data_IF_648657986934
#
_entry.id   IF_648657986934
#
_cell.length_a   1.000
_cell.length_b   1.000
_cell.length_c   1.000
_cell.angle_alpha   90.00
_cell.angle_beta   90.00
_cell.angle_gamma   90.00
#
_symmetry.space_group_name_H-M   'P 1'
#
loop_
_entity.id
_entity.type
_entity.pdbx_description
1 polymer ?
#
# COMPACT_ATOMS: atom_id res chain seq x y z
N UNK A 1 -10.58 22.94 83.99
CA UNK A 1 -10.64 24.29 83.73
C UNK A 1 -11.72 24.35 82.67
N UNK A 2 -12.93 24.57 82.77
CA UNK A 2 -14.04 24.45 81.18
C UNK A 2 -14.23 23.54 80.38
N UNK A 3 -15.15 22.63 80.82
CA UNK A 3 -16.92 22.86 80.66
C UNK A 3 -17.37 22.24 79.44
N UNK A 4 -17.69 21.47 78.77
CA UNK A 4 -19.63 21.12 78.90
C UNK A 4 -19.74 21.73 76.98
N UNK A 5 -20.73 21.64 76.26
CA UNK A 5 -21.37 20.25 76.08
C UNK A 5 -22.26 20.60 74.60
N UNK A 6 -22.74 19.36 74.12
CA UNK A 6 -23.66 18.93 73.33
C UNK A 6 -23.94 19.99 72.30
N UNK A 7 -24.04 19.03 70.93
CA UNK A 7 -25.52 18.14 70.25
C UNK A 7 -25.82 18.62 68.93
N UNK A 8 -25.65 18.08 67.92
CA UNK A 8 -26.68 16.92 67.59
C UNK A 8 -25.35 16.21 66.26
N UNK A 9 -25.46 14.66 66.68
CA UNK A 9 -26.53 13.22 66.02
C UNK A 9 -27.25 13.55 64.94
N UNK A 10 -26.49 12.10 63.84
CA UNK A 10 -26.93 11.59 63.11
C UNK A 10 -26.42 9.92 63.01
N UNK A 11 -27.29 8.93 63.52
CA UNK A 11 -26.90 7.80 63.02
C UNK A 11 -26.36 7.14 61.77
N UNK A 12 -25.91 6.32 61.49
CA UNK A 12 -26.48 5.20 60.33
C UNK A 12 -25.05 4.31 59.98
N UNK A 13 -24.95 3.41 60.21
CA UNK A 13 -25.73 2.33 59.95
C UNK A 13 -24.88 1.48 59.52
N UNK A 14 -24.23 -0.20 59.71
CA UNK A 14 -23.13 -0.74 58.86
C UNK A 14 -23.90 -1.46 58.10
N UNK A 15 -23.69 -1.42 56.69
CA UNK A 15 -23.85 -2.25 55.89
C UNK A 15 -22.51 -2.24 54.74
N UNK A 16 -22.21 -3.62 54.62
CA UNK A 16 -21.05 -4.07 54.44
C UNK A 16 -21.42 -4.39 52.78
N UNK A 17 -20.64 -3.29 51.96
CA UNK A 17 -21.16 -3.97 50.36
C UNK A 17 -19.52 -4.99 50.05
N UNK A 18 -19.94 -5.84 49.72
CA UNK A 18 -19.26 -6.99 48.86
C UNK A 18 -19.05 -5.93 47.77
N UNK A 19 -17.56 -5.47 47.69
CA UNK A 19 -17.16 -5.26 45.83
C UNK A 19 -17.09 -6.43 45.17
N UNK A 20 -17.97 -6.39 44.75
CA UNK A 20 -18.00 -7.93 43.33
C UNK A 20 -16.79 -7.00 42.41
N UNK A 21 -16.15 -6.87 42.54
CA UNK A 21 -14.62 -6.87 41.16
C UNK A 21 -14.92 -7.73 40.04
N UNK A 22 -16.51 -7.32 39.36
CA UNK A 22 -16.33 -7.73 37.89
C UNK A 22 -15.27 -7.23 36.92
N UNK A 23 -14.14 -8.10 36.98
CA UNK A 23 -13.17 -8.17 35.73
C UNK A 23 -13.70 -8.24 34.49
N UNK A 24 -13.92 -7.18 33.84
CA UNK A 24 -14.45 -7.09 32.25
C UNK A 24 -13.51 -8.47 31.93
N UNK A 25 -14.73 -9.48 31.85
CA UNK A 25 -14.27 -10.38 30.41
C UNK A 25 -13.30 -10.01 28.94
N UNK A 26 -12.00 -9.91 29.58
CA UNK A 26 -11.97 -9.54 27.72
C UNK A 26 -12.23 -10.66 27.01
N UNK A 27 -13.55 -10.29 26.87
CA UNK A 27 -14.33 -11.14 25.02
C UNK A 27 -12.81 -11.19 23.95
N UNK A 28 -12.28 -12.11 24.03
CA UNK A 28 -11.38 -12.21 22.99
C UNK A 28 -11.70 -12.37 21.24
N UNK A 29 -11.98 -11.38 21.24
CA UNK A 29 -12.40 -10.72 19.40
C UNK A 29 -11.62 -11.50 18.69
N UNK A 30 -12.37 -12.12 17.25
CA UNK A 30 -11.42 -12.56 16.44
C UNK A 30 -10.59 -11.54 16.22
N UNK A 31 -9.42 -11.78 15.79
CA UNK A 31 -8.54 -10.87 15.40
C UNK A 31 -7.28 -12.00 15.16
N UNK A 32 -6.56 -11.11 13.77
CA UNK A 32 -5.24 -11.68 13.13
C UNK A 32 -4.51 -10.69 14.05
N UNK A 33 -3.60 -11.72 14.62
CA UNK A 33 -2.37 -11.05 15.60
C UNK A 33 -1.21 -11.47 14.85
N UNK A 34 -0.21 -9.92 14.09
CA UNK A 34 0.75 -10.71 13.23
C UNK A 34 2.01 -10.40 13.83
N UNK A 35 2.61 -11.81 14.62
CA UNK A 35 3.65 -11.17 15.32
C UNK A 35 4.87 -12.22 14.56
N UNK A 36 5.50 -11.00 13.34
CA UNK A 36 6.78 -11.89 12.91
C UNK A 36 6.37 -12.75 11.66
N UNK A 37 7.51 -13.46 11.11
CA UNK A 37 7.02 -13.76 9.96
C UNK A 37 6.49 -15.57 10.08
N UNK A 38 6.13 -15.75 11.38
CA UNK A 38 5.36 -17.01 11.59
C UNK A 38 4.03 -17.23 11.82
N UNK A 39 3.35 -16.70 11.73
CA UNK A 39 1.95 -16.33 11.94
C UNK A 39 1.14 -17.43 10.59
N UNK A 40 -0.07 -18.14 11.41
CA UNK A 40 -1.34 -18.81 10.67
C UNK A 40 -2.33 -18.16 10.03
N UNK A 41 -2.12 -17.92 8.83
CA UNK A 41 -3.33 -17.27 7.78
C UNK A 41 -4.74 -17.84 8.41
N UNK A 42 -5.85 -16.78 8.77
CA UNK A 42 -7.22 -17.55 9.00
C UNK A 42 -7.98 -18.07 8.16
N UNK A 43 -8.43 -18.93 8.85
CA UNK A 43 -9.18 -19.84 7.68
C UNK A 43 -10.37 -19.33 7.64
N UNK A 44 -11.15 -18.88 6.34
CA UNK A 44 -12.56 -17.83 6.25
C UNK A 44 -13.29 -18.60 5.11
N UNK A 45 -14.11 -18.55 5.54
CA UNK A 45 -15.38 -19.08 4.58
C UNK A 45 -16.31 -17.78 3.60
N UNK A 46 -16.21 -17.81 3.00
CA UNK A 46 -16.85 -16.57 2.00
C UNK A 46 -17.93 -17.49 1.29
N UNK A 47 -19.33 -17.82 1.27
CA UNK A 47 -20.06 -18.11 0.24
C UNK A 47 -20.36 -17.43 -0.33
N UNK A 48 -20.87 -17.37 -2.05
CA UNK A 48 -21.66 -16.53 -3.32
C UNK A 48 -22.26 -15.41 -2.32
N UNK A 49 -22.09 -14.15 -2.56
CA UNK A 49 -22.92 -13.18 -2.42
C UNK A 49 -24.79 -13.25 -2.52
N UNK A 50 -25.44 -13.26 -1.73
CA UNK A 50 -26.66 -12.88 -2.33
C UNK A 50 -27.40 -12.11 -3.28
N UNK A 51 -27.78 -12.32 -4.37
CA UNK A 51 -28.26 -11.52 -5.55
C UNK A 51 -29.21 -11.87 -6.08
N UNK A 52 -29.78 -10.77 -7.10
CA UNK A 52 -31.29 -11.23 -7.91
C UNK A 52 -30.52 -11.47 -8.88
N UNK A 53 -28.89 -11.29 -9.12
CA UNK A 53 -28.16 -12.05 -10.32
C UNK A 53 -27.43 -12.85 -9.19
N UNK A 54 -27.42 -13.65 -9.44
CA UNK A 54 -26.50 -14.58 -8.92
C UNK A 54 -25.10 -14.66 -9.56
N UNK A 55 -24.95 -14.55 -11.16
CA UNK A 55 -23.69 -14.41 -11.36
C UNK A 55 -22.84 -13.39 -11.02
N UNK A 56 -23.48 -12.26 -10.76
CA UNK A 56 -22.85 -10.55 -10.31
C UNK A 56 -22.76 -11.29 -8.72
N UNK A 57 -23.78 -12.00 -8.21
CA UNK A 57 -23.23 -12.23 -6.36
C UNK A 57 -21.99 -13.20 -6.50
N UNK A 58 -21.76 -13.78 -7.16
CA UNK A 58 -20.36 -15.08 -7.32
C UNK A 58 -19.49 -14.12 -7.67
N UNK A 59 -19.45 -12.95 -8.59
CA UNK A 59 -18.23 -12.29 -9.10
C UNK A 59 -17.76 -11.03 -8.04
N UNK A 60 -18.71 -10.90 -7.23
CA UNK A 60 -18.25 -9.90 -6.34
C UNK A 60 -17.64 -10.69 -5.17
N UNK A 61 -18.29 -11.96 -4.61
CA UNK A 61 -17.88 -12.66 -3.44
C UNK A 61 -16.29 -13.55 -3.99
N UNK A 62 -16.23 -13.28 -5.00
CA UNK A 62 -15.00 -14.08 -5.28
C UNK A 62 -13.88 -12.68 -5.88
N UNK A 63 -14.10 -11.51 -5.97
CA UNK A 63 -13.22 -10.63 -5.81
C UNK A 63 -13.25 -10.07 -4.52
N UNK A 64 -13.65 -10.52 -3.09
CA UNK A 64 -13.14 -10.30 -1.74
C UNK A 64 -12.41 -11.55 -1.28
N UNK A 65 -12.68 -13.07 -2.02
CA UNK A 65 -11.80 -14.54 -1.53
C UNK A 65 -10.34 -13.84 -1.80
N UNK A 66 -10.24 -13.56 -3.46
CA UNK A 66 -8.94 -12.81 -3.85
C UNK A 66 -8.48 -11.88 -3.61
N UNK A 67 -8.99 -10.90 -3.14
CA UNK A 67 -8.45 -9.98 -1.99
C UNK A 67 -7.77 -10.50 -0.97
N UNK A 68 -8.71 -11.07 -0.42
CA UNK A 68 -8.36 -11.74 1.45
C UNK A 68 -7.06 -12.53 1.20
N UNK A 69 -7.26 -13.77 -0.07
CA UNK A 69 -5.85 -14.51 -0.22
C UNK A 69 -4.22 -13.83 -0.47
N UNK A 70 -4.60 -12.54 -1.61
CA UNK A 70 -4.11 -12.07 -1.48
C UNK A 70 -2.65 -10.98 -0.79
N UNK A 71 -3.53 -11.11 0.60
CA UNK A 71 -3.27 -10.32 1.78
C UNK A 71 -2.46 -11.04 2.13
N UNK A 72 -2.18 -12.39 2.21
CA UNK A 72 -1.50 -13.59 3.26
C UNK A 72 -2.22 -13.41 4.15
N UNK A 73 -2.93 -13.01 4.91
CA UNK A 73 -3.58 -13.24 6.24
C UNK A 73 -4.57 -13.74 6.60
N UNK A 74 -5.08 -14.49 5.31
CA UNK A 74 -6.19 -15.22 5.19
C UNK A 74 -6.76 -16.05 4.77
N UNK A 75 -7.03 -17.42 4.69
CA UNK A 75 -7.05 -18.75 4.12
C UNK A 75 -8.47 -18.82 3.61
N UNK A 76 -9.04 -18.18 2.36
CA UNK A 76 -10.10 -18.49 2.13
C UNK A 76 -10.75 -20.05 1.57
N UNK A 77 -11.37 -20.49 2.33
CA UNK A 77 -12.10 -22.03 2.05
C UNK A 77 -12.31 -22.00 0.04
N UNK A 78 -12.08 -23.31 -0.21
CA UNK A 78 -12.69 -23.63 -1.98
C UNK A 78 -14.62 -23.33 -1.39
N UNK A 79 -14.98 -22.28 -2.72
CA UNK A 79 -16.28 -22.45 -2.74
C UNK A 79 -17.42 -24.14 -2.38
N UNK A 80 -16.09 -24.38 -3.08
CA UNK A 80 -17.01 -25.79 -3.97
C UNK A 80 -17.20 -26.90 -2.72
N UNK A 81 -16.18 -26.65 -1.45
CA UNK A 81 -16.49 -27.65 -0.55
C UNK A 81 -17.34 -26.71 0.51
N UNK A 82 -17.69 -25.33 0.86
CA UNK A 82 -18.85 -24.96 1.35
C UNK A 82 -19.81 -25.85 1.55
N UNK A 83 -20.48 -25.74 2.91
CA UNK A 83 -21.70 -26.54 2.93
C UNK A 83 -22.43 -25.58 3.06
N UNK A 84 -23.04 -24.61 2.65
CA UNK A 84 -23.63 -23.34 2.20
C UNK A 84 -23.19 -22.86 1.06
N UNK A 85 -23.70 -22.47 -0.11
CA UNK A 85 -23.29 -22.00 -1.20
C UNK A 85 -23.19 -20.60 -1.67
N UNK A 86 -24.72 -20.33 -1.48
CA UNK A 86 -24.56 -18.57 -1.16
C UNK A 86 -25.28 -18.35 0.24
N UNK A 87 -24.32 -17.30 0.65
CA UNK A 87 -25.08 -16.64 2.07
C UNK A 87 -26.20 -15.85 2.48
N UNK A 88 -26.68 -16.42 3.40
CA UNK A 88 -27.83 -15.49 4.07
C UNK A 88 -27.78 -13.92 4.44
N UNK A 89 -27.41 -12.91 4.43
CA UNK A 89 -26.68 -11.79 5.02
C UNK A 89 -27.40 -11.43 6.54
N UNK A 90 -29.02 -11.87 6.37
CA UNK A 90 -29.53 -11.21 7.36
C UNK A 90 -30.34 -12.51 8.02
N UNK A 91 -29.98 -13.56 8.08
CA UNK A 91 -29.84 -15.23 8.63
C UNK A 91 -28.93 -15.26 9.69
N UNK A 92 -29.10 -15.56 11.02
CA UNK A 92 -28.17 -15.70 11.65
C UNK A 92 -27.50 -17.52 11.36
N UNK A 93 -26.35 -17.96 11.09
CA UNK A 93 -25.73 -19.27 10.57
C UNK A 93 -25.91 -20.13 11.02
N UNK A 94 -25.91 -21.30 10.83
CA UNK A 94 -25.99 -22.41 11.70
C UNK A 94 -24.63 -22.91 11.96
N UNK A 95 -23.80 -22.64 13.22
CA UNK A 95 -22.92 -22.55 13.44
C UNK A 95 -21.71 -24.16 13.82
N UNK A 96 -23.20 -24.53 13.86
CA UNK A 96 -22.99 -26.22 14.64
C UNK A 96 -22.40 -27.09 12.67
N UNK A 97 -22.66 -26.56 11.66
CA UNK A 97 -22.44 -26.96 10.39
C UNK A 97 -21.13 -26.36 10.10
N UNK A 98 -21.03 -25.07 10.51
CA UNK A 98 -19.23 -24.57 10.17
C UNK A 98 -18.41 -24.90 10.47
N UNK A 99 -18.29 -25.08 11.92
CA UNK A 99 -17.32 -25.81 13.09
C UNK A 99 -16.90 -26.87 12.39
N UNK A 100 -17.67 -27.29 12.04
CA UNK A 100 -17.19 -29.11 11.43
C UNK A 100 -16.32 -28.83 9.92
N UNK A 101 -16.03 -27.65 9.19
CA UNK A 101 -15.49 -27.39 8.42
C UNK A 101 -14.29 -26.29 8.52
N UNK A 102 -13.77 -26.75 10.14
CA UNK A 102 -12.43 -25.64 10.38
C UNK A 102 -12.10 -24.33 9.58
N UNK A 103 -13.30 -23.70 9.90
CA UNK A 103 -13.26 -22.05 9.65
C UNK A 103 -13.54 -21.53 10.87
N UNK A 104 -13.07 -19.99 10.91
CA UNK A 104 -12.87 -19.66 12.03
C UNK A 104 -13.22 -18.36 11.86
N UNK A 105 -13.50 -18.08 10.60
CA UNK A 105 -14.14 -16.54 10.30
C UNK A 105 -15.16 -17.02 9.47
N UNK A 106 -16.99 -16.59 9.17
CA UNK A 106 -17.69 -16.68 8.22
C UNK A 106 -18.12 -15.53 7.66
N UNK A 107 -18.06 -14.98 6.32
CA UNK A 107 -18.88 -13.87 5.50
C UNK A 107 -20.08 -14.13 4.82
N UNK A 108 -21.10 -13.65 5.20
CA UNK A 108 -22.21 -13.93 4.44
C UNK A 108 -22.29 -12.33 3.99
N UNK A 109 -22.63 -12.38 2.85
CA UNK A 109 -23.19 -11.45 2.20
C UNK A 109 -24.34 -10.80 1.12
N UNK A 110 -24.65 -9.72 0.80
CA UNK A 110 -25.65 -9.57 -0.73
C UNK A 110 -24.90 -8.54 -1.03
N UNK A 111 -25.51 -8.29 -2.96
CA UNK A 111 -25.31 -7.25 -3.53
C UNK A 111 -26.20 -7.14 -4.56
N UNK A 112 -26.69 -6.10 -4.94
CA UNK A 112 -28.10 -6.14 -6.04
C UNK A 112 -27.19 -4.48 -7.15
N UNK A 113 -27.87 -4.59 -7.81
CA UNK A 113 -27.21 -3.78 -8.93
C UNK A 113 -28.56 -2.87 -9.15
N UNK A 114 -28.89 -1.68 -9.07
CA UNK A 114 -29.56 -0.47 -9.27
C UNK A 114 -29.34 0.86 -10.15
N UNK A 115 -29.70 1.69 -9.46
CA UNK A 115 -29.34 3.36 -9.48
C UNK A 115 -27.80 3.66 -8.84
N UNK A 116 -28.07 2.25 -7.72
CA UNK A 116 -26.79 2.75 -7.23
C UNK A 116 -25.84 0.89 -7.14
N UNK A 117 -24.66 0.60 -7.03
CA UNK A 117 -24.70 -0.82 -6.51
C UNK A 117 -24.55 -0.64 -5.14
N UNK A 118 -25.15 -1.77 -4.39
CA UNK A 118 -25.40 -2.10 -3.22
C UNK A 118 -24.85 -3.06 -2.76
N UNK A 119 -23.85 -2.86 -1.63
CA UNK A 119 -23.85 -4.49 -0.86
C UNK A 119 -23.76 -3.89 0.65
N UNK A 120 -24.18 -5.28 1.44
CA UNK A 120 -24.23 -5.30 2.74
C UNK A 120 -23.82 -6.78 3.04
N UNK A 121 -22.87 -6.80 4.24
CA UNK A 121 -21.87 -7.81 3.91
C UNK A 121 -21.79 -7.87 6.42
N UNK A 122 -22.64 -9.28 6.37
CA UNK A 122 -21.79 -9.75 8.20
C UNK A 122 -20.56 -10.42 8.12
N UNK A 123 -19.91 -10.49 9.62
CA UNK A 123 -18.64 -10.90 9.27
C UNK A 123 -18.93 -11.55 10.79
N UNK A 124 -18.47 -13.00 11.14
CA UNK A 124 -19.16 -14.28 12.20
C UNK A 124 -17.94 -14.28 12.94
N UNK A 125 -18.07 -14.80 14.14
CA UNK A 125 -16.80 -15.14 14.62
C UNK A 125 -17.44 -16.84 15.21
N UNK A 126 -17.39 -18.01 14.31
CA UNK A 126 -17.54 -19.48 13.76
C UNK A 126 -17.28 -19.95 15.76
N UNK A 127 -16.34 -19.59 16.39
CA UNK A 127 -16.42 -20.15 17.29
C UNK A 127 -17.12 -19.89 18.22
N UNK A 128 -17.23 -18.71 18.69
CA UNK A 128 -18.18 -17.51 19.59
C UNK A 128 -19.31 -17.90 19.66
N UNK A 129 -19.87 -18.17 17.95
CA UNK A 129 -21.04 -17.75 17.81
C UNK A 129 -21.53 -16.31 17.65
N UNK A 130 -20.95 -15.30 17.13
CA UNK A 130 -20.93 -13.76 17.73
C UNK A 130 -20.97 -12.97 16.27
N UNK A 131 -21.58 -12.46 15.82
CA UNK A 131 -20.97 -11.18 14.72
C UNK A 131 -20.27 -10.25 14.83
N UNK A 132 -19.28 -10.01 14.00
CA UNK A 132 -18.02 -9.27 14.74
C UNK A 132 -17.99 -7.96 13.42
N UNK A 133 -18.88 -8.01 12.45
CA UNK A 133 -18.93 -6.92 11.46
C UNK A 133 -20.30 -6.77 10.74
N UNK A 134 -20.98 -6.23 10.87
CA UNK A 134 -22.15 -5.64 9.97
C UNK A 134 -22.12 -4.23 9.49
N UNK A 135 -22.00 -4.20 8.18
CA UNK A 135 -21.68 -3.37 7.27
C UNK A 135 -22.64 -3.03 6.00
N UNK A 136 -23.03 -2.01 5.21
CA UNK A 136 -23.37 -2.03 3.95
C UNK A 136 -22.87 -0.77 3.18
N UNK A 137 -23.08 -1.09 2.12
CA UNK A 137 -21.69 0.13 1.70
C UNK A 137 -22.56 -0.09 -0.32
N UNK A 138 -22.18 1.40 -0.61
CA UNK A 138 -22.78 1.39 -2.01
C UNK A 138 -21.50 1.85 -2.76
N UNK A 139 -21.90 1.81 -4.53
CA UNK A 139 -20.49 2.75 -5.16
C UNK A 139 -21.08 2.86 -6.27
N UNK A 140 -21.25 3.75 -7.44
CA UNK A 140 -21.87 3.93 -8.38
C UNK A 140 -22.16 2.54 -9.55
N UNK A 141 -23.09 2.85 -10.57
CA UNK A 141 -23.34 1.78 -11.23
C UNK A 141 -22.44 0.97 -12.22
N UNK A 142 -21.25 1.34 -12.69
CA UNK A 142 -20.31 1.64 -13.24
C UNK A 142 -18.90 0.78 -12.21
N UNK A 143 -19.08 0.64 -10.88
CA UNK A 143 -18.17 0.26 -9.63
C UNK A 143 -18.50 -1.38 -9.71
N UNK A 144 -18.46 -2.40 -9.94
CA UNK A 144 -18.68 -3.31 -9.62
C UNK A 144 -17.41 -4.22 -8.97
N UNK A 145 -16.43 -4.06 -9.74
CA UNK A 145 -15.02 -4.33 -8.88
C UNK A 145 -14.63 -3.68 -7.65
N UNK A 146 -15.20 -2.02 -7.85
CA UNK A 146 -14.85 -1.78 -6.32
C UNK A 146 -15.17 -1.63 -5.27
N UNK A 147 -16.96 -2.49 -5.08
CA UNK A 147 -17.49 -2.26 -4.42
C UNK A 147 -17.11 -4.39 -3.90
N UNK A 148 -16.86 -4.95 -4.61
CA UNK A 148 -15.57 -6.21 -3.58
C UNK A 148 -14.51 -5.77 -3.00
N UNK A 149 -13.91 -4.42 -3.48
CA UNK A 149 -13.08 -4.32 -2.79
C UNK A 149 -13.39 -3.52 -1.99
N UNK A 150 -14.24 -2.86 -1.43
CA UNK A 150 -14.25 -1.69 -0.36
C UNK A 150 -14.72 -2.74 0.79
N UNK A 151 -15.80 -3.66 0.10
CA UNK A 151 -16.37 -4.49 1.18
C UNK A 151 -14.86 -5.46 1.95
N UNK A 152 -13.88 -6.29 0.79
CA UNK A 152 -12.58 -6.65 1.37
C UNK A 152 -11.92 -5.78 2.36
N UNK A 153 -11.91 -4.23 2.06
CA UNK A 153 -11.41 -3.39 2.66
C UNK A 153 -11.64 -3.19 4.16
N UNK A 154 -13.25 -3.56 4.46
CA UNK A 154 -13.81 -3.51 5.85
C UNK A 154 -13.63 -4.86 6.36
N UNK A 155 -13.26 -5.85 5.36
CA UNK A 155 -13.30 -7.53 6.60
C UNK A 155 -11.65 -7.18 6.86
N UNK A 156 -10.96 -6.83 6.17
CA UNK A 156 -9.46 -7.07 6.30
C UNK A 156 -9.33 -5.90 7.70
N UNK A 157 -9.79 -4.66 7.75
CA UNK A 157 -9.75 -3.69 8.80
C UNK A 157 -10.37 -4.18 10.16
N UNK A 158 -11.34 -4.76 10.06
CA UNK A 158 -11.68 -5.38 11.56
C UNK A 158 -11.23 -6.69 12.06
N UNK A 159 -10.63 -7.63 11.12
CA UNK A 159 -10.03 -8.73 11.17
C UNK A 159 -8.76 -8.47 11.79
N UNK A 160 -8.04 -8.28 10.82
CA UNK A 160 -6.60 -7.54 10.91
C UNK A 160 -6.07 -6.70 11.94
N UNK A 161 -7.05 -5.85 11.36
CA UNK A 161 -6.20 -4.36 12.05
C UNK A 161 -5.90 -3.40 11.09
N UNK A 162 -5.79 -2.39 11.04
CA UNK A 162 -4.92 -1.49 10.07
C UNK A 162 -6.30 -0.62 9.04
N UNK A 163 -5.50 -0.03 8.36
CA UNK A 163 -6.50 0.16 6.91
C UNK A 163 -6.35 -0.32 5.98
N UNK A 164 -7.14 -1.07 4.75
CA UNK A 164 -7.53 -1.96 3.59
C UNK A 164 -6.32 -1.33 3.16
N UNK A 165 -6.30 -1.66 1.59
CA UNK A 165 -5.46 -1.46 0.36
C UNK A 165 -6.12 -1.81 -0.68
N UNK A 166 -7.08 -2.68 -0.98
CA UNK A 166 -7.88 -3.03 -1.96
C UNK A 166 -8.59 -2.44 -2.93
N UNK A 167 -9.22 -1.33 -2.28
CA UNK A 167 -9.74 -0.40 -3.36
C UNK A 167 -8.77 1.21 -3.38
N UNK A 168 -7.66 0.19 -4.49
CA UNK A 168 -6.12 0.80 -4.93
C UNK A 168 -5.92 0.41 -6.24
N UNK A 169 -4.90 1.87 -7.12
CA UNK A 169 -4.33 1.79 -8.16
C UNK A 169 -3.21 1.29 -8.40
N UNK A 170 -2.90 0.85 -9.09
CA UNK A 170 -1.24 0.93 -9.63
C UNK A 170 -0.94 1.54 -10.88
N UNK A 171 0.15 2.51 -10.41
CA UNK A 171 0.32 3.06 -11.62
C UNK A 171 1.29 2.41 -12.45
N UNK A 172 2.50 2.22 -13.68
CA UNK A 172 3.34 1.48 -14.03
C UNK A 172 3.78 1.61 -15.41
N UNK A 173 5.30 1.43 -15.64
CA UNK A 173 5.45 1.39 -17.09
C UNK A 173 5.52 -0.05 -17.95
N UNK A 174 4.65 0.24 -18.30
CA UNK A 174 3.97 -0.88 -19.58
C UNK A 174 5.42 -1.27 -20.84
N UNK A 175 5.63 -2.40 -20.41
CA UNK A 175 6.73 -2.42 -21.45
C UNK A 175 6.19 -3.35 -22.79
N UNK A 176 6.44 -3.55 -23.85
CA UNK A 176 6.24 -4.32 -25.18
C UNK A 176 6.86 -4.39 -26.39
N UNK A 177 6.78 -5.28 -26.88
CA UNK A 177 8.29 -5.55 -28.02
C UNK A 177 9.28 -6.06 -27.96
N UNK A 178 10.43 -6.35 -28.47
CA UNK A 178 11.93 -6.88 -28.59
C UNK A 178 12.33 -6.31 -27.83
N UNK A 179 13.89 -6.45 -26.73
CA UNK A 179 14.32 -6.08 -25.70
C UNK A 179 15.33 -4.86 -26.08
N UNK A 180 15.55 -4.61 -27.13
CA UNK A 180 16.62 -3.95 -28.17
C UNK A 180 15.65 -2.83 -28.79
N UNK A 181 14.25 -2.88 -28.84
CA UNK A 181 13.34 -1.73 -28.96
C UNK A 181 11.96 -2.16 -28.74
N UNK A 182 12.01 -1.60 -27.11
CA UNK A 182 10.66 -2.24 -26.65
C UNK A 182 9.80 -0.53 -26.69
N UNK A 183 9.14 -1.07 -26.55
CA UNK A 183 7.61 0.45 -26.94
C UNK A 183 7.29 0.72 -25.12
N UNK A 184 7.89 1.59 -24.54
CA UNK A 184 7.73 1.80 -22.94
C UNK A 184 6.21 2.96 -22.78
N UNK A 185 5.22 2.41 -22.02
CA UNK A 185 4.33 3.62 -22.67
C UNK A 185 3.58 3.19 -20.81
N UNK A 186 3.19 4.97 -20.19
CA UNK A 186 2.27 4.24 -18.44
C UNK A 186 1.32 3.85 -18.77
N UNK A 187 0.77 2.68 -17.79
CA UNK A 187 -0.48 2.37 -17.67
C UNK A 187 -0.84 2.59 -16.45
N UNK A 188 -2.57 2.49 -16.23
CA UNK A 188 -3.00 2.31 -14.43
C UNK A 188 -3.66 1.03 -14.58
N UNK A 189 -3.58 0.48 -13.54
CA UNK A 189 -4.63 -0.90 -13.21
C UNK A 189 -5.07 -0.61 -11.79
N UNK A 190 -6.04 -1.76 -11.37
CA UNK A 190 -6.85 -1.69 -9.89
C UNK A 190 -5.57 -2.82 -9.40
N UNK A 191 -5.15 -2.62 -8.17
CA UNK A 191 -3.87 -3.09 -7.21
C UNK A 191 -3.70 -4.98 -7.53
N UNK A 192 -4.60 -5.25 -7.82
CA UNK A 192 -5.46 -6.33 -8.44
C UNK A 192 -4.84 -7.10 -9.99
N UNK A 193 -4.69 -6.03 -10.88
CA UNK A 193 -4.43 -6.53 -12.11
C UNK A 193 -5.12 -6.28 -13.55
N UNK A 194 -6.38 -6.08 -12.41
CA UNK A 194 -7.69 -5.64 -13.80
C UNK A 194 -7.63 -4.16 -13.69
N UNK A 195 -8.76 -4.18 -14.77
CA UNK A 195 -9.13 -2.65 -15.16
C UNK A 195 -7.75 -1.45 -16.05
N UNK A 196 -6.98 -2.25 -16.94
CA UNK A 196 -5.88 -2.23 -17.70
C UNK A 196 -6.38 -0.44 -18.29
N UNK A 197 -5.77 0.53 -18.16
CA UNK A 197 -5.94 1.73 -18.94
C UNK A 197 -4.67 2.30 -19.29
N UNK A 198 -4.04 2.73 -20.68
CA UNK A 198 -2.69 3.34 -20.65
C UNK A 198 -2.61 4.72 -20.95
N UNK A 199 -1.89 5.87 -20.37
CA UNK A 199 -2.06 7.08 -20.20
C UNK A 199 -1.43 7.81 -21.03
N UNK A 200 -0.29 6.90 -22.12
CA UNK A 200 0.55 7.45 -22.86
C UNK A 200 0.14 6.34 -24.48
N UNK A 201 0.48 7.02 -25.47
CA UNK A 201 0.19 6.41 -26.84
C UNK A 201 1.60 5.22 -27.07
N UNK A 202 2.79 5.58 -26.40
CA UNK A 202 3.96 5.20 -26.58
C UNK A 202 4.88 5.99 -27.91
N UNK A 203 4.45 6.86 -28.53
CA UNK A 203 5.04 7.95 -29.22
C UNK A 203 6.22 7.96 -28.89
N UNK A 204 6.71 8.76 -27.44
CA UNK A 204 7.77 8.79 -26.90
C UNK A 204 8.10 7.68 -26.00
N UNK A 205 8.87 7.62 -25.40
CA UNK A 205 9.48 6.75 -24.05
C UNK A 205 8.87 7.39 -22.78
N UNK A 206 8.14 6.53 -22.00
CA UNK A 206 7.57 7.38 -20.50
C UNK A 206 7.74 6.36 -19.05
N UNK A 207 8.95 6.82 -18.45
CA UNK A 207 9.19 6.18 -17.24
C UNK A 207 8.79 6.59 -16.13
N UNK A 208 9.10 5.62 -14.77
CA UNK A 208 9.07 5.58 -13.41
C UNK A 208 7.91 6.75 -13.43
N UNK A 209 6.30 6.53 -13.53
CA UNK A 209 5.49 7.46 -13.25
C UNK A 209 5.63 7.00 -11.47
N UNK A 210 4.81 8.55 -10.86
CA UNK A 210 4.42 8.62 -9.76
C UNK A 210 3.31 9.30 -9.69
N UNK A 211 2.39 8.74 -8.28
CA UNK A 211 1.21 9.14 -8.05
C UNK A 211 1.47 10.57 -7.05
N UNK A 212 0.86 11.36 -7.12
CA UNK A 212 0.10 12.03 -6.19
C UNK A 212 -0.35 11.63 -4.79
N UNK A 213 0.00 12.46 -3.64
CA UNK A 213 -1.29 11.98 -2.74
C UNK A 213 -2.27 11.42 -2.88
N UNK A 214 -3.25 12.61 -3.57
CA UNK A 214 -4.60 12.68 -3.74
C UNK A 214 -4.84 11.77 -5.27
N UNK A 215 -3.94 11.29 -5.61
CA UNK A 215 -4.04 10.73 -6.48
C UNK A 215 -4.79 11.16 -8.43
N UNK A 216 -4.78 12.32 -8.36
CA UNK A 216 -5.30 12.82 -9.60
C UNK A 216 -3.92 13.43 -10.63
N UNK A 217 -2.50 13.48 -10.22
CA UNK A 217 -1.61 13.95 -11.33
C UNK A 217 -0.26 12.68 -10.86
N UNK A 218 0.33 12.72 -11.88
CA UNK A 218 1.27 11.85 -11.99
C UNK A 218 2.65 12.45 -12.57
N UNK A 219 3.72 12.08 -12.08
CA UNK A 219 4.53 12.75 -11.88
C UNK A 219 5.77 11.45 -13.09
N UNK A 220 6.25 11.79 -13.94
CA UNK A 220 7.10 10.71 -15.20
C UNK A 220 8.35 11.13 -15.36
N UNK A 221 9.04 10.81 -16.16
CA UNK A 221 10.39 10.80 -17.01
C UNK A 221 9.48 10.72 -18.97
N UNK A 222 9.61 11.61 -19.27
CA UNK A 222 9.69 11.64 -20.85
C UNK A 222 11.11 11.81 -21.58
N UNK A 223 10.87 11.17 -22.40
CA UNK A 223 12.17 11.51 -23.43
C UNK A 223 12.14 12.12 -25.06
N UNK A 224 10.67 13.11 -25.28
CA UNK A 224 10.27 13.33 -26.27
C UNK A 224 11.55 14.27 -27.15
N UNK A 225 12.41 15.06 -26.21
CA UNK A 225 13.01 15.92 -26.77
C UNK A 225 14.90 15.33 -26.76
N UNK A 226 14.79 14.27 -26.76
CA UNK A 226 16.09 13.36 -26.40
C UNK A 226 17.09 13.29 -25.22
N UNK A 227 16.79 14.63 -24.58
CA UNK A 227 17.11 14.80 -23.29
C UNK A 227 16.11 14.29 -22.14
N UNK A 228 15.82 13.32 -20.64
CA UNK A 228 15.00 13.26 -20.10
C UNK A 228 14.28 14.27 -19.32
N UNK A 229 13.36 14.63 -19.59
CA UNK A 229 12.81 15.49 -18.51
C UNK A 229 11.47 14.85 -17.41
N UNK A 230 11.30 15.59 -16.21
CA UNK A 230 10.24 15.14 -15.68
C UNK A 230 8.93 15.93 -16.01
N UNK A 231 7.57 14.78 -16.53
CA UNK A 231 6.68 15.50 -16.31
C UNK A 231 5.47 15.88 -15.49
N UNK A 232 4.35 16.50 -15.77
CA UNK A 232 3.02 16.44 -14.82
C UNK A 232 2.17 15.67 -15.66
N UNK A 233 1.34 15.10 -15.68
CA UNK A 233 -0.11 14.18 -16.07
C UNK A 233 -1.39 14.66 -15.27
N UNK A 234 -2.12 15.24 -15.95
CA UNK A 234 -3.65 14.89 -14.83
C UNK A 234 -3.67 13.85 -15.42
N UNK A 235 -4.25 12.99 -14.56
CA UNK A 235 -5.40 12.14 -14.76
C UNK A 235 -6.80 12.11 -15.32
N UNK A 236 -7.27 13.01 -14.98
CA UNK A 236 -8.54 13.37 -15.20
C UNK A 236 -8.42 13.74 -16.87
N UNK A 237 -8.04 14.73 -17.38
CA UNK A 237 -7.90 15.25 -18.78
C UNK A 237 -6.30 14.93 -19.62
N UNK A 238 -5.75 14.36 -18.90
CA UNK A 238 -4.64 13.66 -19.40
C UNK A 238 -3.47 14.81 -20.54
N UNK A 239 -3.82 15.65 -19.86
CA UNK A 239 -3.26 16.94 -20.11
C UNK A 239 -2.09 16.74 -19.38
N UNK A 240 -0.23 17.36 -20.25
CA UNK A 240 0.88 17.00 -19.73
C UNK A 240 1.68 18.18 -19.78
N UNK A 241 2.31 18.31 -19.05
CA UNK A 241 3.27 20.22 -18.63
C UNK A 241 4.53 19.80 -18.20
N UNK A 242 5.96 20.42 -19.25
CA UNK A 242 7.05 19.97 -18.48
C UNK A 242 7.04 20.50 -16.36
N UNK A 243 7.85 19.95 -16.09
CA UNK A 243 7.44 20.49 -14.46
C UNK A 243 8.24 21.55 -14.34
N UNK A 244 9.81 21.75 -14.76
CA UNK A 244 10.21 22.59 -14.51
C UNK A 244 11.55 22.39 -15.73
N UNK A 245 12.15 23.92 -16.08
CA UNK A 245 13.26 24.27 -17.51
C UNK A 245 14.07 24.69 -16.41
N UNK A 246 15.20 23.58 -16.48
CA UNK A 246 17.02 24.04 -16.01
C UNK A 246 17.59 23.73 -16.67
N UNK A 247 17.47 23.65 -17.95
CA UNK A 247 18.29 23.35 -18.61
C UNK A 247 19.33 22.34 -18.80
N UNK A 248 18.95 20.83 -18.15
CA UNK A 248 19.93 20.03 -17.82
C UNK A 248 18.36 18.55 -17.87
N UNK A 249 19.30 17.40 -17.42
CA UNK A 249 18.30 16.15 -17.17
C UNK A 249 17.73 16.26 -15.95
N UNK A 250 16.84 15.72 -16.02
CA UNK A 250 15.51 15.76 -14.79
C UNK A 250 15.36 14.49 -14.65
N UNK A 251 15.21 13.48 -13.63
CA UNK A 251 15.01 12.44 -13.23
C UNK A 251 14.53 12.38 -11.82
N UNK A 252 13.79 11.01 -11.47
CA UNK A 252 13.55 10.51 -10.09
C UNK A 252 12.24 11.54 -9.65
N UNK A 253 11.37 11.65 -10.16
CA UNK A 253 10.20 12.79 -8.91
C UNK A 253 9.51 12.01 -7.87
N UNK A 254 9.72 12.94 -7.12
CA UNK A 254 8.51 12.47 -5.91
C UNK A 254 7.59 13.74 -5.41
N UNK A 255 6.30 13.83 -5.17
CA UNK A 255 5.67 14.04 -4.73
C UNK A 255 5.50 14.26 -3.09
N UNK A 256 5.66 15.73 -2.27
CA UNK A 256 5.37 15.91 -0.97
C UNK A 256 4.07 15.42 -0.60
N UNK A 257 3.99 14.84 0.58
CA UNK A 257 2.80 14.56 1.26
C UNK A 257 1.57 15.23 0.89
N UNK A 258 1.98 16.64 0.75
CA UNK A 258 0.91 17.75 0.87
C UNK A 258 0.27 17.64 -0.86
N UNK A 259 0.82 17.67 -1.40
CA UNK A 259 1.06 17.16 -2.84
C UNK A 259 1.23 19.12 -3.75
N UNK A 260 1.96 19.56 -3.01
CA UNK A 260 2.06 20.97 -3.57
C UNK A 260 3.79 21.18 -4.14
N UNK A 261 4.33 20.42 -3.81
CA UNK A 261 5.48 20.37 -4.18
C UNK A 261 6.11 19.34 -4.95
N UNK A 262 7.24 19.23 -5.90
CA UNK A 262 7.56 18.35 -6.67
C UNK A 262 8.91 18.36 -6.26
N UNK A 263 9.94 16.69 -5.25
CA UNK A 263 11.19 16.87 -5.63
C UNK A 263 11.54 16.44 -6.69
N UNK A 264 12.85 16.29 -6.88
CA UNK A 264 13.21 15.53 -7.97
C UNK A 264 15.12 15.82 -8.30
N UNK A 265 15.62 15.07 -9.22
CA UNK A 265 17.27 15.08 -8.86
C UNK A 265 17.24 15.90 -10.74
N UNK A 266 18.07 16.48 -10.76
CA UNK A 266 18.88 16.80 -11.63
C UNK A 266 20.39 16.88 -11.65
N UNK A 267 20.62 16.07 -13.33
CA UNK A 267 21.90 15.90 -13.38
C UNK A 267 22.81 16.85 -14.44
N UNK A 268 24.29 17.27 -13.88
CA UNK A 268 24.62 18.79 -14.82
C UNK A 268 25.83 18.45 -14.04
N UNK A 269 26.92 18.24 -15.21
CA UNK A 269 28.56 17.88 -15.41
C UNK A 269 29.15 17.11 -14.60
N UNK A 270 28.45 15.99 -14.54
CA UNK A 270 28.37 14.46 -13.35
C UNK A 270 28.27 14.45 -12.40
N UNK A 271 27.62 15.66 -11.68
CA UNK A 271 27.38 15.21 -10.75
C UNK A 271 25.74 15.39 -10.84
N UNK A 272 24.77 15.00 -9.69
CA UNK A 272 23.10 14.98 -9.62
C UNK A 272 22.96 15.85 -8.51
N UNK A 273 22.09 16.64 -8.41
CA UNK A 273 21.81 16.98 -7.50
C UNK A 273 19.82 17.27 -7.16
N UNK A 274 19.65 17.40 -5.83
CA UNK A 274 18.05 17.19 -5.57
C UNK A 274 17.64 18.54 -5.76
N UNK A 275 16.02 19.05 -6.24
CA UNK A 275 15.96 20.04 -6.11
C UNK A 275 14.54 19.91 -6.08
N UNK A 276 13.34 20.72 -5.62
CA UNK A 276 12.62 20.88 -5.17
C UNK A 276 11.58 22.15 -6.27
N UNK A 277 10.45 22.19 -6.66
CA UNK A 277 9.37 22.98 -7.17
C UNK A 277 7.72 22.39 -6.91
N UNK A 278 7.54 23.82 -6.94
CA UNK A 278 6.04 23.45 -7.07
C UNK A 278 5.19 22.72 -7.92
N UNK A 279 4.19 21.82 -7.77
CA UNK A 279 3.45 21.55 -8.64
C UNK A 279 2.57 22.23 -9.67
N UNK A 280 2.53 23.80 -9.45
CA UNK A 280 2.24 24.62 -10.38
C UNK A 280 2.98 25.13 -11.19
N UNK A 281 4.29 24.76 -10.77
CA UNK A 281 5.15 24.77 -11.78
C UNK A 281 6.19 26.44 -10.97
N UNK A 282 7.44 26.78 -11.81
CA UNK A 282 7.77 28.16 -10.65
C UNK A 282 9.46 27.72 -10.97
N UNK A 283 10.22 28.60 -10.09
CA UNK A 283 11.40 28.12 -10.21
C UNK A 283 11.68 27.32 -9.18
N UNK A 284 12.79 26.13 -9.50
CA UNK A 284 13.72 25.14 -8.56
C UNK A 284 14.25 25.30 -7.36
N UNK A 285 13.91 25.36 -6.32
CA UNK A 285 14.80 25.55 -5.41
C UNK A 285 15.63 23.87 -5.17
N UNK A 286 16.98 24.40 -5.14
CA UNK A 286 18.15 23.56 -4.86
C UNK A 286 18.37 22.79 -3.15
N UNK A 287 18.31 21.90 -3.06
CA UNK A 287 18.17 21.08 -1.32
C UNK A 287 19.55 20.70 -1.00
N UNK A 288 20.34 19.76 -2.03
CA UNK A 288 21.56 19.55 -2.33
C UNK A 288 22.83 20.40 -3.19
N UNK A 289 23.55 20.31 -2.57
CA UNK A 289 24.62 20.67 -3.54
C UNK A 289 26.53 19.98 -3.69
N UNK A 290 26.73 19.50 -4.24
CA UNK A 290 28.47 18.86 -3.97
C UNK A 290 28.42 17.84 -5.61
N UNK A 291 29.75 18.00 -5.74
CA UNK A 291 29.99 16.98 -6.97
C UNK A 291 29.40 15.07 -6.71
N UNK A 292 28.72 15.00 -5.40
CA UNK A 292 28.31 13.82 -5.61
C UNK A 292 27.03 13.04 -6.53
N UNK A 293 26.64 12.29 -6.65
CA UNK A 293 25.80 11.92 -7.08
C UNK A 293 24.15 11.82 -5.96
N UNK A 294 23.33 13.18 -5.81
CA UNK A 294 22.45 12.77 -4.93
C UNK A 294 21.03 12.68 -5.45
N UNK A 295 20.00 11.71 -5.17
CA UNK A 295 18.95 10.90 -6.21
C UNK A 295 18.19 9.82 -5.34
N UNK A 296 17.04 10.25 -6.20
CA UNK A 296 15.91 9.03 -5.92
C UNK A 296 15.32 9.88 -4.40
N UNK A 297 14.42 11.14 -4.22
CA UNK A 297 14.27 11.59 -3.24
C UNK A 297 13.08 11.25 -2.87
N UNK A 298 12.68 11.09 -1.54
CA UNK A 298 11.51 10.62 -0.91
C UNK A 298 11.31 11.32 0.48
N UNK A 299 9.68 11.47 0.74
CA UNK A 299 9.33 12.51 1.47
C UNK A 299 9.08 11.44 2.81
N UNK A 300 9.22 12.03 3.83
CA UNK A 300 8.78 11.75 4.87
C UNK A 300 7.55 12.00 4.78
N UNK A 301 6.19 11.19 5.54
CA UNK A 301 4.82 11.42 5.72
C UNK A 301 4.35 12.71 6.21
N UNK A 302 4.97 13.17 7.54
CA UNK A 302 5.28 14.63 7.92
C UNK A 302 5.36 15.35 7.01
N UNK A 303 5.66 14.86 5.91
CA UNK A 303 6.67 16.54 5.23
C UNK A 303 8.03 17.28 5.77
N UNK A 304 8.40 16.57 6.74
CA UNK A 304 9.75 17.64 7.46
C UNK A 304 11.03 16.56 7.29
N UNK A 305 10.99 15.65 6.27
CA UNK A 305 12.23 14.96 5.96
C UNK A 305 12.24 14.51 4.59
N UNK A 306 13.92 14.11 3.89
CA UNK A 306 13.79 13.69 2.71
C UNK A 306 14.66 12.24 3.14
N UNK A 307 14.46 11.35 3.03
CA UNK A 307 15.36 10.30 2.43
C UNK A 307 16.08 10.53 0.53
N UNK A 308 17.30 10.11 0.58
CA UNK A 308 17.65 9.71 -1.00
C UNK A 308 18.82 9.32 -0.59
N UNK A 309 19.23 8.70 -2.03
CA UNK A 309 20.74 8.03 -2.22
C UNK A 309 21.66 8.78 -2.62
N UNK A 310 22.88 8.41 -1.79
CA UNK A 310 24.09 9.53 -1.84
C UNK A 310 25.49 8.32 -2.43
N UNK A 311 26.31 9.14 -3.25
CA UNK A 311 27.52 8.31 -3.12
C UNK A 311 28.86 8.86 -2.24
N UNK A 312 28.36 9.92 -1.97
CA UNK A 312 29.16 11.43 -1.27
C UNK A 312 30.09 10.38 -0.48
N UNK A 313 29.96 9.31 0.51
CA UNK A 313 30.88 8.44 1.34
C UNK A 313 31.38 7.34 0.46
N UNK A 314 31.50 7.26 -1.17
CA UNK A 314 32.21 6.47 -1.82
C UNK A 314 31.63 5.63 -2.49
N UNK A 315 30.78 4.71 -2.12
CA UNK A 315 29.64 4.11 -2.68
C UNK A 315 28.30 4.63 -2.48
N UNK A 316 27.02 4.15 -3.23
CA UNK A 316 25.88 5.00 -3.07
C UNK A 316 25.46 4.03 -1.72
N UNK A 317 24.80 5.31 -0.88
CA UNK A 317 23.99 5.02 0.57
C UNK A 317 22.88 5.53 0.51
N UNK A 318 21.92 5.35 1.77
CA UNK A 318 20.33 6.21 1.76
C UNK A 318 20.79 7.23 2.98
N UNK A 319 20.79 8.23 2.50
CA UNK A 319 20.93 9.69 3.38
C UNK A 319 19.65 10.37 4.09
N UNK A 320 19.34 10.86 5.03
CA UNK A 320 18.31 11.69 5.16
C UNK A 320 18.73 13.56 5.55
N UNK A 321 17.82 14.11 4.85
CA UNK A 321 18.03 15.39 5.80
C UNK A 321 16.66 16.10 5.80
N UNK A 322 16.56 17.43 6.01
CA UNK A 322 14.97 18.24 6.34
C UNK A 322 14.63 18.72 4.92
N UNK A 323 13.70 18.55 5.14
CA UNK A 323 12.61 18.43 3.46
C UNK A 323 13.33 20.15 2.50
N UNK A 324 13.55 21.30 3.47
CA UNK A 324 14.04 22.11 2.95
C UNK A 324 15.59 22.10 3.01
N UNK A 325 16.19 21.18 2.73
CA UNK A 325 17.90 21.06 2.61
C UNK A 325 18.55 20.63 3.46
N UNK A 326 19.81 21.21 3.76
CA UNK A 326 20.57 21.37 4.26
C UNK A 326 22.00 19.87 4.85
N UNK A 327 22.30 19.97 5.78
CA UNK A 327 23.39 18.42 6.21
C UNK A 327 22.50 17.40 6.42
N UNK A 328 23.07 16.54 5.33
CA UNK A 328 22.77 15.60 5.56
C UNK A 328 23.23 14.14 6.31
N UNK A 329 22.33 13.27 7.01
CA UNK A 329 23.13 11.98 7.68
C UNK A 329 23.08 11.06 7.08
N UNK A 330 23.70 10.15 7.23
CA UNK A 330 24.02 8.63 6.50
C UNK A 330 22.89 7.45 7.32
N UNK A 331 22.35 7.12 6.77
CA UNK A 331 20.88 6.20 7.59
C UNK A 331 21.47 4.14 7.54
N UNK A 332 22.05 4.22 6.26
CA UNK A 332 22.06 2.64 5.86
C UNK A 332 23.83 2.70 6.22
N UNK A 333 23.84 1.21 6.94
CA UNK A 333 25.25 0.92 7.23
C UNK A 333 25.64 0.01 6.91
N UNK A 334 24.56 -1.21 6.41
CA UNK A 334 24.95 -2.95 5.72
C UNK A 334 25.76 -2.84 4.71
N UNK A 335 26.33 -4.14 4.05
CA UNK A 335 27.02 -3.93 3.23
C UNK A 335 26.67 -4.08 2.15
N UNK A 336 27.44 -3.34 0.96
CA UNK A 336 26.79 -2.93 -0.45
C UNK A 336 26.37 -1.63 -0.51
N UNK A 337 25.73 -1.63 -1.66
CA UNK A 337 24.85 0.04 -2.19
C UNK A 337 23.44 0.03 -2.26
N UNK A 338 23.23 0.68 -1.41
CA UNK A 338 21.36 1.06 -1.52
C UNK A 338 20.84 2.22 -2.05
N UNK A 339 20.16 2.03 -2.80
CA UNK A 339 19.50 2.36 -4.07
C UNK A 339 17.81 2.79 -3.60
N UNK A 340 16.81 3.94 -4.34
CA UNK A 340 15.26 3.52 -4.64
C UNK A 340 14.84 4.05 -3.05
N UNK A 341 15.38 4.94 -2.08
CA UNK A 341 14.43 4.55 -0.79
C UNK A 341 13.16 5.07 -0.86
N UNK A 342 12.15 4.70 -0.27
CA UNK A 342 10.93 5.16 -0.11
C UNK A 342 10.45 4.94 1.05
N UNK A 343 9.80 6.10 2.01
CA UNK A 343 9.32 6.02 3.05
C UNK A 343 8.12 5.62 3.17
N UNK A 344 7.87 4.56 4.01
CA UNK A 344 6.67 4.50 4.27
C UNK A 344 5.65 5.10 4.32
N UNK A 345 3.72 5.01 4.88
CA UNK A 345 2.84 6.30 4.93
C UNK A 345 2.96 5.99 6.13
N UNK A 346 3.45 5.36 7.29
CA UNK A 346 3.07 5.58 8.53
C UNK A 346 4.19 5.90 9.07
N UNK A 347 5.37 6.14 8.46
CA UNK A 347 6.80 7.10 9.36
C UNK A 347 7.71 6.24 9.51
N UNK A 348 7.24 5.11 9.95
CA UNK A 348 7.86 3.85 10.63
C UNK A 348 9.21 3.02 10.09
N UNK A 349 9.07 3.56 9.05
CA UNK A 349 10.35 2.13 7.78
C UNK A 349 10.29 3.31 6.30
N UNK A 350 11.40 2.82 6.10
CA UNK A 350 12.14 2.80 4.67
C UNK A 350 12.19 1.72 3.85
N UNK A 351 11.53 1.36 2.60
CA UNK A 351 12.15 0.77 1.84
C UNK A 351 12.99 0.73 0.97
N UNK A 352 14.09 0.40 0.70
CA UNK A 352 15.04 0.41 -0.57
C UNK A 352 15.34 -0.97 -1.29
N UNK A 353 15.89 -0.60 -2.24
CA UNK A 353 17.09 -1.45 -3.44
C UNK A 353 18.66 -1.41 -2.80
N UNK A 354 19.08 -2.76 -2.54
CA UNK A 354 20.28 -3.05 -2.01
C UNK A 354 20.64 -4.26 -2.80
N UNK A 355 21.50 -3.25 -3.72
CA UNK A 355 22.87 -4.21 -3.84
C UNK A 355 24.04 -5.03 -3.53
N UNK A 356 23.88 -6.44 -3.59
CA UNK A 356 24.91 -7.24 -2.59
C UNK A 356 25.36 -8.50 -3.53
N UNK A 357 26.73 -9.01 -3.29
CA UNK A 357 27.11 -10.13 -3.42
C UNK A 357 26.17 -10.84 -4.48
N UNK A 358 26.34 -10.10 -6.16
CA UNK A 358 25.53 -9.78 -7.20
C UNK A 358 24.36 -10.29 -7.32
N UNK A 359 23.76 -9.77 -6.38
CA UNK A 359 22.08 -9.53 -6.09
C UNK A 359 21.64 -8.12 -5.79
N UNK A 360 20.24 -7.98 -6.41
CA UNK A 360 19.09 -7.04 -5.53
C UNK A 360 18.29 -7.74 -4.67
N UNK A 361 17.62 -6.64 -3.48
CA UNK A 361 17.66 -7.00 -2.80
C UNK A 361 16.27 -5.95 -2.51
N UNK A 362 14.97 -6.40 -2.47
CA UNK A 362 14.23 -5.26 -1.94
C UNK A 362 14.30 -5.48 -0.11
N UNK A 363 13.93 -4.41 0.71
CA UNK A 363 14.67 -4.34 2.03
C UNK A 363 13.90 -3.52 2.79
N UNK A 364 14.11 -3.22 4.23
CA UNK A 364 13.06 -2.52 4.93
C UNK A 364 13.95 -1.53 6.15
N UNK A 365 14.30 -0.73 6.70
CA UNK A 365 14.88 -0.49 7.50
C UNK A 365 14.13 0.80 8.74
N UNK A 366 14.19 1.02 10.14
CA UNK A 366 14.02 2.14 10.74
C UNK A 366 14.79 3.23 10.38
N UNK A 367 13.85 4.34 10.23
CA UNK A 367 14.71 5.89 9.82
C UNK A 367 15.50 6.34 10.43
N UNK A 368 16.52 5.97 11.70
CA UNK A 368 17.20 5.78 11.85
C UNK A 368 18.31 5.09 11.65
N UNK A 369 18.18 3.70 10.80
CA UNK A 369 18.89 2.75 10.05
C UNK A 369 18.75 1.80 10.94
N UNK A 370 18.25 0.84 11.94
CA UNK A 370 18.51 -0.03 13.06
C UNK A 370 17.52 -0.94 12.08
N UNK A 371 17.29 -2.10 12.55
CA UNK A 371 15.81 -3.33 11.91
C UNK A 371 16.29 -3.54 10.48
N UNK A 372 17.08 -3.66 9.85
CA UNK A 372 17.80 -3.85 8.65
C UNK A 372 17.35 -5.25 8.13
N UNK A 373 15.87 -5.11 7.71
CA UNK A 373 15.90 -6.29 6.92
C UNK A 373 15.69 -6.93 5.01
N UNK A 374 16.37 -7.98 5.07
CA UNK A 374 15.96 -7.88 3.34
C UNK A 374 14.67 -9.05 3.24
N UNK A 375 13.69 -8.40 2.11
CA UNK A 375 12.46 -9.06 2.34
C UNK A 375 12.12 -10.02 1.29
N UNK A 376 13.12 -9.26 0.16
CA UNK A 376 12.71 -10.44 -1.07
C UNK A 376 14.74 -10.30 -1.90
N UNK A 377 14.98 -10.97 -2.60
CA UNK A 377 16.41 -11.27 -3.36
C UNK A 377 16.00 -11.68 -5.03
N UNK A 378 16.82 -11.50 -5.92
CA UNK A 378 16.70 -11.67 -7.01
C UNK A 378 17.65 -11.04 -7.87
N UNK A 379 18.48 -11.65 -9.40
CA UNK A 379 18.92 -11.03 -10.28
C UNK A 379 19.02 -9.34 -10.03
N UNK A 380 17.98 -8.86 -10.47
CA UNK A 380 17.47 -7.65 -10.30
C UNK A 380 15.59 -7.59 -9.99
N UNK A 381 16.20 -6.78 -9.13
CA UNK A 381 14.63 -6.88 -8.35
C UNK A 381 14.95 -4.86 -7.61
N UNK A 382 14.05 -3.66 -7.95
CA UNK A 382 13.62 -2.79 -7.68
C UNK A 382 12.88 -1.99 -7.99
N UNK A 383 12.99 -0.68 -6.95
CA UNK A 383 11.91 0.23 -7.22
C UNK A 383 10.54 -0.03 -6.65
N UNK A 384 10.94 -0.55 -5.12
CA UNK A 384 9.92 -0.33 -4.12
C UNK A 384 9.08 0.84 -4.25
N UNK A 385 7.33 0.36 -3.95
CA UNK A 385 6.55 0.97 -3.35
C UNK A 385 5.85 0.40 -2.53
N UNK A 386 5.01 1.28 -1.86
CA UNK A 386 4.27 0.71 -0.65
C UNK A 386 2.59 1.04 -1.22
N UNK A 387 2.40 -0.01 -0.58
CA UNK A 387 0.20 0.58 -0.27
C UNK A 387 0.76 0.83 0.88
N UNK A 388 -0.61 2.00 0.52
CA UNK A 388 -0.83 2.86 1.54
C UNK A 388 -1.45 2.79 2.82
N UNK A 389 -1.23 1.50 3.71
CA UNK A 389 -1.83 0.72 4.67
C UNK A 389 0.14 0.54 5.19
N UNK A 390 0.60 0.79 4.72
CA UNK A 390 2.56 0.54 5.05
C UNK A 390 3.09 -0.84 4.98
N UNK A 391 1.86 -2.23 4.70
CA UNK A 391 2.14 -3.53 4.81
C UNK A 391 2.55 -4.12 3.78
N UNK A 392 2.44 -4.07 2.37
CA UNK A 392 2.80 -4.44 1.57
C UNK A 392 3.48 -3.48 0.22
N UNK A 393 4.64 -4.03 0.13
CA UNK A 393 5.76 -3.67 -1.25
C UNK A 393 5.73 -3.93 -2.28
N UNK A 394 5.43 -3.51 -2.96
CA UNK A 394 5.48 -3.75 -4.74
C UNK A 394 6.60 -3.28 -5.45
N UNK A 395 7.28 -3.88 -6.40
CA UNK A 395 8.39 -4.01 -6.68
C UNK A 395 8.28 -4.49 -8.49
N UNK A 396 9.45 -4.20 -8.79
CA UNK A 396 9.51 -4.98 -10.40
C UNK A 396 10.90 -5.99 -10.46
N UNK A 397 10.02 -6.79 -10.90
CA UNK A 397 11.88 -7.84 -11.19
C UNK A 397 12.47 -8.26 -12.66
N UNK A 398 13.34 -8.04 -12.77
CA UNK A 398 13.84 -8.46 -14.49
C UNK A 398 14.41 -9.69 -14.02
N UNK A 399 14.01 -10.72 -14.95
CA UNK A 399 14.75 -11.88 -14.90
C UNK A 399 16.04 -12.10 -15.89
N UNK A 400 16.79 -10.91 -16.63
CA UNK A 400 17.36 -10.83 -17.50
C UNK A 400 17.10 -11.87 -19.36
N UNK A 401 17.94 -11.65 -20.04
CA UNK A 401 17.71 -12.49 -21.24
C UNK A 401 17.14 -11.70 -21.97
N UNK A 402 16.35 -12.60 -22.89
CA UNK A 402 15.52 -12.28 -23.71
C UNK A 402 13.80 -12.05 -22.50
N UNK A 403 13.13 -12.46 -21.76
CA UNK A 403 12.77 -11.47 -20.64
C UNK A 403 12.68 -10.12 -21.08
N UNK A 404 11.14 -9.59 -20.02
CA UNK A 404 11.28 -8.89 -19.44
C UNK A 404 10.79 -8.59 -18.25
N UNK A 405 11.01 -7.27 -17.50
CA UNK A 405 10.30 -7.17 -16.05
C UNK A 405 8.86 -7.76 -15.85
N UNK A 406 8.48 -7.67 -14.71
CA UNK A 406 7.32 -8.19 -14.20
C UNK A 406 7.32 -7.33 -12.69
N UNK A 407 6.11 -7.17 -12.18
CA UNK A 407 5.47 -6.67 -10.89
C UNK A 407 5.79 -7.68 -10.13
N UNK A 408 5.87 -7.83 -8.97
CA UNK A 408 6.05 -8.33 -7.61
C UNK A 408 5.65 -7.46 -6.52
N UNK A 409 4.94 -8.56 -5.28
CA UNK A 409 4.58 -7.61 -3.94
C UNK A 409 4.93 -8.87 -3.26
N UNK A 410 5.37 -7.86 -2.04
CA UNK A 410 5.87 -8.42 -0.44
C UNK A 410 5.00 -7.80 0.44
N UNK A 411 4.90 -9.08 1.76
CA UNK A 411 4.71 -8.21 2.79
C UNK A 411 5.85 -7.37 3.59
N UNK A 412 6.13 -6.94 4.54
CA UNK A 412 7.02 -6.32 5.45
C UNK A 412 7.26 -7.25 6.39
N UNK A 413 7.28 -8.65 6.11
CA UNK A 413 7.80 -9.76 7.18
C UNK A 413 8.63 -10.82 5.57
N UNK A 414 8.48 -10.30 5.06
CA UNK A 414 9.21 -11.56 3.55
C UNK A 414 7.99 -12.44 3.25
N UNK A 415 7.43 -12.33 3.43
CA UNK A 415 6.49 -13.65 3.23
C UNK A 415 5.28 -13.31 2.13
N UNK A 416 4.70 -14.08 1.64
CA UNK A 416 3.73 -14.33 0.31
C UNK A 416 4.10 -13.24 -0.90
N UNK A 417 5.35 -13.82 -1.43
CA UNK A 417 5.69 -13.45 -2.55
C UNK A 417 4.72 -13.31 -3.56
N UNK A 418 4.12 -12.51 -4.49
CA UNK A 418 3.24 -12.57 -5.72
C UNK A 418 4.05 -11.80 -6.67
N UNK A 419 3.18 -12.59 -7.92
CA UNK A 419 4.03 -11.46 -9.27
C UNK A 419 1.98 -11.57 -9.30
N UNK A 420 2.20 -10.36 -9.90
CA UNK A 420 0.98 -9.02 -10.02
C UNK A 420 1.09 -9.31 -11.29
N UNK A 421 -0.45 -9.62 -12.32
CA UNK A 421 -0.86 -9.90 -13.15
C UNK A 421 -1.00 -8.73 -14.34
N UNK A 422 0.19 -8.39 -15.39
CA UNK A 422 -0.18 -7.44 -16.25
C UNK A 422 -0.04 -8.08 -17.39
N UNK A 423 -0.61 -7.17 -18.91
CA UNK A 423 -0.98 -7.85 -20.10
C UNK A 423 0.27 -7.60 -20.81
N UNK A 424 1.52 -7.09 -20.18
CA UNK A 424 3.00 -6.79 -20.79
C UNK A 424 3.94 -7.25 -19.66
N UNK A 425 5.04 -6.56 -20.21
CA UNK A 425 6.27 -6.46 -19.08
C UNK A 425 5.90 -5.25 -18.58
N UNK A 426 6.45 -5.42 -17.20
CA UNK A 426 6.24 -3.98 -16.56
C UNK A 426 7.14 -3.80 -15.39
N UNK A 427 7.34 -2.77 -15.43
CA UNK A 427 8.20 -2.04 -13.98
C UNK A 427 8.16 -0.65 -13.71
N UNK A 428 8.87 -0.26 -12.74
CA UNK A 428 8.71 1.09 -12.04
C UNK A 428 6.92 0.97 -11.14
N UNK A 429 6.81 0.14 -10.59
CA UNK A 429 5.45 0.99 -9.56
C UNK A 429 5.14 2.39 -9.14
N UNK A 430 4.67 2.21 -8.75
CA UNK A 430 3.83 3.49 -7.69
C UNK A 430 1.95 3.03 -7.48
N UNK A 431 2.56 3.16 -5.76
CA UNK A 431 0.78 2.49 -5.76
C UNK A 431 0.13 3.71 -5.30
N UNK A 432 -1.40 3.78 -5.75
CA UNK A 432 -1.97 4.87 -5.10
C UNK A 432 -2.21 4.47 -3.75
N UNK A 433 -3.29 6.03 -2.80
CA UNK A 433 -3.55 6.23 -2.30
C UNK A 433 -5.06 5.07 -1.85
N UNK A 434 -6.07 5.10 -1.04
CA UNK A 434 -7.38 4.69 -1.07
C UNK A 434 -8.01 5.89 -2.30
N UNK A 435 -9.13 4.94 -2.70
CA UNK A 435 -9.98 5.83 -3.67
C UNK A 435 -11.73 6.48 -2.46
N UNK A 436 -10.95 7.48 -2.06
CA UNK A 436 -12.23 8.77 -1.29
C UNK A 436 -13.65 7.76 -1.85
#
# INVERSE_FOLDING_TARGET
MTLLTRRSALKLGLAGGALLATSPMAMAQLRIVVEGANFQPLPIAIPDFASSDPTFGREIADIVRNNLRRSGLFLPLDPASLPVKVGDVNGTPDFNVWRTSNVDALVMGSVERGGQITSSVRVWDTQQAAQVVGKSYNTDPNSARRIGHIVSDAIYEQLAGGTGYFDTRVIYTAESGPKANRTRRLAIMDQDGANVQYLTDGATMALTPRFSPNGDLVTYMNFAEGNPQVYLLQLSSGQQKRLANVGAMTFAPRFSPDGGTVAFSVEQGGATNIYSVGTSGGQPTQLTSGAAIDTGPSYSPDGGRIVFESDRGGSPQIYMMGAGGGNAQRVSFGQGSYSTPVWSPKGDLIAFTRQSGGQFHIGIMAPDGSGERLLYSSFHAEGPTWAPNGRVIMFFQDPGGNDGPRLMSVDIWGRNPLTVATESYASDPSWSGLRG
#
